data_IF_463615588706
#
_entry.id   IF_463615588706
#
_cell.length_a   1.000
_cell.length_b   1.000
_cell.length_c   1.000
_cell.angle_alpha   90.00
_cell.angle_beta   90.00
_cell.angle_gamma   90.00
#
_symmetry.space_group_name_H-M   'P 1'
#
loop_
_entity.id
_entity.type
_entity.pdbx_description
1 polymer ?
#
# COMPACT_ATOMS: atom_id res chain seq x y z
N UNK A 1 -25.57 21.58 -6.51
CA UNK A 1 -25.83 20.62 -5.73
C UNK A 1 -25.87 21.82 -4.53
N UNK A 2 -26.52 21.93 -2.86
CA UNK A 2 -25.88 22.42 -2.14
C UNK A 2 -24.90 22.01 -1.19
N UNK A 3 -23.85 22.45 -0.73
CA UNK A 3 -23.05 22.19 -0.10
C UNK A 3 -23.23 22.27 1.49
N UNK A 4 -23.28 21.25 2.19
CA UNK A 4 -23.88 20.56 3.51
C UNK A 4 -22.21 20.99 4.33
N UNK A 5 -22.35 22.17 5.23
CA UNK A 5 -21.33 22.43 5.99
C UNK A 5 -22.09 22.00 7.23
N UNK A 6 -21.42 20.97 7.70
CA UNK A 6 -21.35 20.68 9.29
C UNK A 6 -20.85 21.75 10.43
N UNK A 7 -21.70 22.14 10.82
CA UNK A 7 -21.76 23.14 11.92
C UNK A 7 -21.93 22.69 13.64
N UNK A 8 -21.07 22.78 14.29
CA UNK A 8 -21.13 22.21 15.71
C UNK A 8 -21.31 23.84 16.67
N UNK A 9 -23.03 24.51 16.36
CA UNK A 9 -22.87 25.55 17.10
C UNK A 9 -22.80 25.67 19.03
N UNK A 10 -22.04 25.98 18.82
CA UNK A 10 -22.07 26.50 20.40
C UNK A 10 -22.68 27.38 21.03
N UNK A 11 -23.32 27.22 22.26
CA UNK A 11 -24.76 28.12 22.67
C UNK A 11 -23.89 29.22 23.58
N UNK A 12 -24.14 30.71 23.00
CA UNK A 12 -24.01 31.91 23.54
C UNK A 12 -24.39 31.96 24.95
N UNK A 13 -23.59 32.48 25.62
CA UNK A 13 -24.50 33.66 26.85
C UNK A 13 -25.44 34.32 26.90
N UNK A 14 -26.33 33.94 27.74
CA UNK A 14 -27.74 34.31 27.65
C UNK A 14 -27.67 36.52 27.46
N UNK A 15 -28.33 36.72 26.25
CA UNK A 15 -28.12 38.13 25.70
C UNK A 15 -29.04 39.22 26.19
N UNK A 16 -29.28 40.01 26.36
CA UNK A 16 -30.24 41.37 26.70
C UNK A 16 -31.10 41.43 25.41
N UNK A 17 -32.19 41.35 25.26
CA UNK A 17 -33.49 41.50 24.39
C UNK A 17 -33.32 42.55 23.41
N UNK A 18 -33.02 42.84 22.39
CA UNK A 18 -32.11 43.29 21.26
C UNK A 18 -31.14 43.44 20.58
N UNK A 19 -30.39 42.50 20.67
CA UNK A 19 -29.04 42.76 19.88
C UNK A 19 -28.82 41.07 19.35
N UNK A 20 -28.54 41.19 18.23
CA UNK A 20 -28.33 40.28 17.91
C UNK A 20 -26.93 39.30 18.12
N UNK A 21 -26.97 38.12 18.16
CA UNK A 21 -25.90 37.44 19.10
C UNK A 21 -24.84 37.47 17.81
N UNK A 22 -23.67 37.95 18.39
CA UNK A 22 -22.06 37.90 18.32
C UNK A 22 -21.30 36.37 18.33
N UNK A 23 -21.79 35.73 16.78
CA UNK A 23 -21.23 34.91 16.58
C UNK A 23 -19.70 34.91 16.22
N UNK A 24 -18.83 34.22 16.69
CA UNK A 24 -17.65 33.98 16.05
C UNK A 24 -17.44 32.86 15.79
N UNK A 25 -17.54 32.82 14.47
CA UNK A 25 -17.02 31.71 13.47
C UNK A 25 -15.84 31.03 14.02
N UNK A 26 -15.30 30.32 14.35
CA UNK A 26 -14.14 29.60 14.38
C UNK A 26 -14.27 28.28 13.32
N UNK A 27 -12.85 28.46 12.36
CA UNK A 27 -12.56 27.30 11.46
C UNK A 27 -11.76 26.91 12.31
N UNK A 28 -12.27 25.15 12.62
CA UNK A 28 -11.54 24.19 12.84
C UNK A 28 -10.24 23.92 11.46
N UNK A 29 -8.97 24.12 12.10
CA UNK A 29 -8.43 23.86 10.98
C UNK A 29 -7.69 22.45 11.36
N UNK A 30 -8.54 21.09 11.11
CA UNK A 30 -7.85 19.20 11.15
C UNK A 30 -7.07 19.06 10.55
N UNK A 31 -5.80 18.27 10.67
CA UNK A 31 -5.11 17.49 10.25
C UNK A 31 -5.63 16.62 9.39
N UNK A 32 -5.10 16.27 8.14
CA UNK A 32 -5.62 15.56 7.10
C UNK A 32 -5.24 14.13 6.90
N UNK A 33 -6.08 13.07 6.96
CA UNK A 33 -5.09 12.09 6.14
C UNK A 33 -4.58 12.22 4.98
N UNK A 34 -3.38 11.72 5.17
CA UNK A 34 -2.47 11.85 3.98
C UNK A 34 -2.11 10.30 3.30
N UNK A 35 -2.44 10.21 1.90
CA UNK A 35 -2.00 8.43 1.29
C UNK A 35 -1.17 8.84 0.30
N UNK A 36 -0.24 8.11 0.36
CA UNK A 36 0.80 8.13 -1.17
C UNK A 36 0.81 6.73 -2.08
N UNK A 37 1.00 7.20 -3.47
CA UNK A 37 1.17 6.19 -4.63
C UNK A 37 2.71 5.90 -5.33
N UNK A 38 3.50 5.04 -5.07
CA UNK A 38 4.64 5.16 -5.61
C UNK A 38 4.77 4.12 -6.85
N UNK A 39 4.82 4.41 -7.79
CA UNK A 39 4.99 3.03 -9.11
C UNK A 39 6.47 3.47 -10.23
N UNK A 40 6.44 2.24 -10.29
CA UNK A 40 8.29 1.88 -10.48
C UNK A 40 7.77 2.29 -12.16
N UNK A 41 8.85 3.14 -13.19
CA UNK A 41 8.73 3.37 -14.49
C UNK A 41 9.08 3.34 -15.52
N UNK A 42 9.92 2.06 -14.97
CA UNK A 42 10.64 0.88 -16.15
C UNK A 42 10.08 -0.56 -16.67
N UNK A 43 9.99 -1.29 -17.38
CA UNK A 43 9.17 -2.75 -18.22
C UNK A 43 8.45 -2.87 -17.34
N UNK A 44 7.05 -2.71 -17.98
CA UNK A 44 5.68 -2.98 -17.36
C UNK A 44 5.20 -1.34 -16.01
N UNK A 45 5.95 -0.84 -16.43
CA UNK A 45 5.44 0.57 -15.40
C UNK A 45 4.38 1.17 -15.99
N UNK A 46 3.94 1.07 -16.94
CA UNK A 46 2.74 1.47 -17.62
C UNK A 46 1.19 1.03 -16.75
N UNK A 47 1.58 -0.26 -16.86
CA UNK A 47 0.42 -0.77 -15.87
C UNK A 47 0.71 -0.72 -14.23
N UNK A 48 1.73 -0.38 -13.42
CA UNK A 48 2.08 -0.16 -12.10
C UNK A 48 1.29 1.49 -11.94
N UNK A 49 1.68 2.17 -12.82
CA UNK A 49 1.10 3.25 -12.88
C UNK A 49 -1.03 3.42 -12.99
N UNK A 50 -1.05 2.40 -13.84
CA UNK A 50 -2.91 2.02 -14.21
C UNK A 50 -2.83 1.23 -12.23
N UNK A 51 -2.31 0.89 -11.96
CA UNK A 51 -2.44 0.26 -10.81
C UNK A 51 -2.74 0.97 -9.26
N UNK A 52 -1.85 1.97 -9.42
CA UNK A 52 -1.64 3.12 -8.57
C UNK A 52 -2.50 3.96 -8.58
N UNK A 53 -3.35 4.31 -10.27
CA UNK A 53 -4.33 5.53 -10.25
C UNK A 53 -5.99 4.79 -9.59
N UNK A 54 -6.00 3.37 -9.85
CA UNK A 54 -7.01 2.77 -9.43
C UNK A 54 -7.22 2.83 -7.96
N UNK A 55 -6.04 2.16 -7.13
CA UNK A 55 -6.10 2.62 -6.15
C UNK A 55 -6.16 3.79 -5.08
N UNK A 56 -5.71 4.56 -5.66
CA UNK A 56 -6.05 6.11 -5.36
C UNK A 56 -7.32 6.28 -5.63
N UNK A 57 -7.96 6.06 -6.55
CA UNK A 57 -9.11 6.51 -6.91
C UNK A 57 -10.35 5.48 -5.94
N UNK A 58 -9.88 4.75 -5.57
CA UNK A 58 -10.52 3.49 -4.57
C UNK A 58 -10.72 4.49 -3.57
N UNK A 59 -9.27 4.74 -2.58
CA UNK A 59 -9.02 5.49 -1.43
C UNK A 59 -10.01 6.42 -1.72
N UNK A 60 -9.58 7.19 -2.58
CA UNK A 60 -11.08 8.90 -2.37
C UNK A 60 -12.55 8.46 -2.76
N UNK A 61 -12.86 7.32 -3.19
CA UNK A 61 -14.23 6.98 -3.02
C UNK A 61 -14.34 6.74 -1.78
N UNK A 62 -14.00 5.83 -0.75
CA UNK A 62 -13.67 5.67 0.79
C UNK A 62 -13.98 6.47 1.42
N UNK A 63 -12.76 7.39 0.97
CA UNK A 63 -12.80 9.09 2.09
C UNK A 63 -12.40 9.98 1.02
N UNK A 64 -13.12 10.95 1.12
CA UNK A 64 -13.61 12.10 -0.30
C UNK A 64 -12.40 12.91 0.81
N UNK A 65 -12.61 12.99 1.86
CA UNK A 65 -11.51 14.23 2.21
C UNK A 65 -9.78 14.02 3.02
N UNK A 66 -9.55 12.70 2.43
CA UNK A 66 -8.18 12.52 2.10
C UNK A 66 -7.79 13.52 1.25
N UNK A 67 -6.21 13.68 1.17
CA UNK A 67 -5.21 14.19 0.43
C UNK A 67 -4.41 12.63 0.18
N UNK A 68 -4.37 12.63 -1.57
CA UNK A 68 -4.17 11.72 -1.94
C UNK A 68 -3.34 12.22 -3.60
N UNK A 69 -1.95 12.51 -3.34
CA UNK A 69 -1.13 13.04 -4.26
C UNK A 69 -1.54 12.56 -5.87
N UNK A 70 -1.29 12.81 -7.47
CA UNK A 70 -1.25 11.60 -8.30
C UNK A 70 0.11 10.92 -7.88
N UNK A 71 -0.25 9.65 -8.74
CA UNK A 71 1.01 8.73 -8.26
C UNK A 71 2.52 9.48 -8.76
N UNK A 72 3.28 9.32 -7.99
CA UNK A 72 4.19 9.38 -8.37
C UNK A 72 5.41 8.22 -9.05
N UNK A 73 6.25 8.77 -9.52
CA UNK A 73 6.94 7.58 -10.64
C UNK A 73 8.69 7.76 -10.70
N UNK A 74 9.08 6.61 -10.39
CA UNK A 74 10.30 6.02 -9.98
C UNK A 74 10.92 5.41 -11.50
N UNK A 75 12.49 5.70 -11.42
CA UNK A 75 13.25 5.24 -12.18
C UNK A 75 14.72 4.91 -12.18
N UNK A 76 14.83 5.29 -10.73
CA UNK A 76 16.13 5.29 -10.15
C UNK A 76 16.05 5.16 -8.45
N UNK A 77 17.34 4.55 -7.94
CA UNK A 77 17.59 4.71 -6.71
C UNK A 77 17.35 6.31 -5.79
N UNK A 78 17.62 7.53 -7.18
CA UNK A 78 18.20 8.62 -6.46
C UNK A 78 16.60 8.76 -6.78
N UNK A 79 15.59 9.24 -7.90
CA UNK A 79 14.01 9.43 -7.96
C UNK A 79 13.24 8.40 -7.02
N UNK A 80 13.79 7.29 -6.20
CA UNK A 80 12.86 6.44 -5.08
C UNK A 80 13.12 7.55 -4.11
N UNK A 81 14.32 7.80 -3.41
CA UNK A 81 14.47 8.95 -2.43
C UNK A 81 13.83 10.06 -2.30
N UNK A 82 14.14 10.83 -3.60
CA UNK A 82 13.78 12.12 -3.93
C UNK A 82 12.36 12.08 -3.53
N UNK A 83 11.62 11.25 -4.21
CA UNK A 83 9.77 11.06 -4.11
C UNK A 83 9.78 10.88 -2.14
N UNK A 84 10.56 10.10 -1.87
CA UNK A 84 10.89 9.28 -0.19
C UNK A 84 10.56 10.83 0.61
N UNK A 85 11.58 11.68 0.22
CA UNK A 85 11.98 12.68 1.15
C UNK A 85 10.50 14.28 0.67
N UNK A 86 10.12 14.17 -0.21
CA UNK A 86 9.03 14.59 -0.88
C UNK A 86 8.16 14.66 0.03
N UNK A 87 7.42 13.54 0.48
CA UNK A 87 6.36 13.16 1.20
C UNK A 87 7.24 13.08 2.46
N UNK A 88 8.10 13.18 2.98
CA UNK A 88 8.40 13.28 4.47
C UNK A 88 8.46 15.01 4.37
N UNK A 89 8.67 15.65 3.59
CA UNK A 89 8.34 17.25 3.20
C UNK A 89 7.23 17.70 3.78
N UNK A 90 6.08 17.04 3.09
CA UNK A 90 4.74 17.63 2.94
C UNK A 90 4.07 17.32 4.51
N UNK A 91 4.58 15.81 5.21
CA UNK A 91 4.15 15.98 6.66
C UNK A 91 5.05 16.60 7.40
N UNK A 92 5.71 17.92 7.07
CA UNK A 92 6.01 18.38 7.84
C UNK A 92 5.38 20.00 7.91
N UNK A 93 4.57 19.94 6.92
CA UNK A 93 3.70 21.28 6.40
C UNK A 93 2.79 21.46 8.22
N UNK A 94 2.58 22.37 8.30
CA UNK A 94 1.76 23.07 9.49
C UNK A 94 1.07 23.72 8.89
N UNK A 95 -0.76 24.24 9.54
CA UNK A 95 -2.14 25.11 9.26
C UNK A 95 -1.30 25.84 10.16
N UNK A 96 -3.05 27.09 9.96
CA UNK A 96 -2.60 28.22 10.71
C UNK A 96 -2.88 28.30 12.67
N UNK A 97 -2.89 27.06 12.75
CA UNK A 97 -3.34 26.69 14.28
C UNK A 97 -1.46 26.13 15.01
N UNK A 98 -0.74 26.08 13.92
CA UNK A 98 0.07 25.36 14.06
C UNK A 98 0.47 23.62 14.50
N UNK A 99 -0.36 23.31 14.32
CA UNK A 99 -0.65 21.72 14.24
C UNK A 99 -0.29 21.06 12.83
N UNK A 100 0.07 20.15 12.16
CA UNK A 100 0.54 19.46 11.13
C UNK A 100 -0.67 19.14 10.35
N UNK A 101 -0.85 19.93 9.17
CA UNK A 101 -1.65 19.68 8.24
C UNK A 101 -1.97 17.85 7.42
N UNK A 102 -1.10 17.56 7.74
CA UNK A 102 -1.46 16.08 7.27
C UNK A 102 -0.84 14.91 8.49
N UNK A 103 -1.28 13.56 8.27
CA UNK A 103 -1.13 12.63 9.15
C UNK A 103 -1.03 11.35 8.07
N UNK A 104 -0.03 10.86 8.21
CA UNK A 104 0.12 9.57 7.13
C UNK A 104 -0.18 8.18 7.44
N UNK A 105 -1.51 7.87 6.74
CA UNK A 105 -1.81 6.64 6.47
C UNK A 105 -1.67 5.37 6.10
N UNK A 106 -1.50 5.84 4.77
CA UNK A 106 -0.81 4.67 3.40
C UNK A 106 0.06 4.88 2.62
N UNK A 107 1.47 4.16 2.32
CA UNK A 107 2.09 4.38 1.48
C UNK A 107 1.89 2.99 0.41
N UNK A 108 1.18 3.53 -1.12
CA UNK A 108 1.54 1.80 -1.93
C UNK A 108 2.72 2.15 -2.80
N UNK A 109 3.49 1.38 -2.59
CA UNK A 109 4.44 0.48 -4.20
C UNK A 109 4.23 -0.13 -4.91
N UNK A 110 4.05 0.17 -6.15
CA UNK A 110 3.99 -0.88 -7.32
C UNK A 110 5.00 -1.25 -7.63
N UNK A 111 5.41 -2.20 -8.11
CA UNK A 111 6.91 -2.39 -8.29
C UNK A 111 6.93 -3.66 -8.59
N UNK A 112 8.17 -3.90 -9.55
CA UNK A 112 8.98 -5.21 -9.21
C UNK A 112 9.62 -5.54 -7.93
N UNK A 113 9.72 -6.83 -7.25
CA UNK A 113 10.74 -7.57 -6.47
C UNK A 113 10.99 -8.59 -6.77
N UNK A 114 12.40 -8.97 -5.83
CA UNK A 114 12.38 -9.92 -4.87
C UNK A 114 12.25 -10.28 -4.00
N UNK A 115 12.61 -11.36 -3.08
CA UNK A 115 12.48 -11.31 -1.41
C UNK A 115 12.86 -10.38 -0.75
N UNK A 116 14.31 -9.98 -1.23
CA UNK A 116 15.02 -8.98 -0.40
C UNK A 116 15.38 -7.58 -0.88
N UNK A 117 14.73 -6.99 -2.29
CA UNK A 117 14.98 -5.97 -3.04
C UNK A 117 13.73 -5.47 -4.05
N UNK A 118 13.37 -4.38 -4.21
CA UNK A 118 12.21 -3.80 -4.90
C UNK A 118 13.74 -3.44 -6.27
N UNK A 119 13.39 -4.23 -7.82
CA UNK A 119 14.24 -4.44 -8.73
C UNK A 119 13.80 -3.13 -9.68
N UNK A 120 14.76 -2.04 -10.06
CA UNK A 120 14.61 -0.85 -11.12
C UNK A 120 15.16 -1.04 -12.08
N UNK A 121 16.78 -1.34 -12.22
CA UNK A 121 17.78 -2.05 -13.26
C UNK A 121 18.65 -3.02 -13.36
N UNK A 122 19.42 -3.45 -13.80
CA UNK A 122 20.81 -4.08 -13.53
C UNK A 122 21.59 -3.63 -13.35
N UNK A 123 22.29 -4.23 -11.49
CA UNK A 123 23.21 -3.07 -10.73
C UNK A 123 22.31 -2.31 -9.93
N UNK A 124 21.24 -1.98 -9.88
CA UNK A 124 20.19 -0.87 -9.02
C UNK A 124 18.92 -1.39 -8.67
N UNK A 125 18.76 -1.64 -7.11
CA UNK A 125 17.88 -1.81 -6.53
C UNK A 125 17.68 -1.26 -5.55
N UNK A 126 16.27 -0.82 -4.85
CA UNK A 126 16.03 -0.87 -3.15
C UNK A 126 16.13 -2.15 -2.53
N UNK A 127 17.34 -1.97 -1.83
CA UNK A 127 17.81 -2.87 -0.72
C UNK A 127 17.20 -2.08 0.79
N UNK A 128 17.64 -3.56 1.58
CA UNK A 128 17.92 -2.67 3.09
C UNK A 128 18.32 -1.67 3.09
N UNK A 129 19.40 -1.47 2.64
CA UNK A 129 20.66 -0.30 2.87
C UNK A 129 20.12 0.95 2.15
N UNK A 130 19.51 0.99 0.97
CA UNK A 130 19.01 2.39 0.62
C UNK A 130 17.66 2.41 1.83
N UNK A 131 16.68 1.70 2.00
CA UNK A 131 15.56 1.60 2.91
C UNK A 131 16.05 2.44 4.46
N UNK A 132 17.50 1.90 5.20
CA UNK A 132 18.35 2.97 5.45
C UNK A 132 18.43 4.01 5.63
N UNK A 133 18.97 4.48 4.46
CA UNK A 133 19.06 5.68 4.08
C UNK A 133 17.96 7.09 3.99
N UNK A 134 16.75 6.60 3.96
CA UNK A 134 15.34 7.45 3.68
C UNK A 134 14.92 7.65 5.06
N UNK A 135 14.21 8.65 4.92
CA UNK A 135 13.64 9.92 6.54
C UNK A 135 12.85 8.85 6.77
N UNK A 136 13.08 9.44 8.20
CA UNK A 136 11.69 8.84 9.39
C UNK A 136 10.81 9.72 8.93
N UNK A 137 9.37 8.89 8.52
CA UNK A 137 8.04 9.42 8.11
C UNK A 137 7.31 9.20 9.56
N UNK A 138 6.71 10.49 9.78
CA UNK A 138 5.29 10.27 10.94
C UNK A 138 4.50 9.66 10.44
N UNK A 139 4.36 8.31 10.37
CA UNK A 139 3.32 7.04 10.59
C UNK A 139 1.94 7.76 11.08
N UNK A 140 0.58 7.46 10.84
CA UNK A 140 -0.24 7.23 11.92
C UNK A 140 -0.18 6.35 12.79
N UNK A 141 0.24 6.19 14.11
CA UNK A 141 -0.12 5.55 15.67
C UNK A 141 -0.70 3.75 15.06
N UNK A 142 -2.09 3.67 14.87
CA UNK A 142 -2.47 2.86 14.51
C UNK A 142 -2.85 2.11 13.47
N UNK A 143 -3.15 3.45 12.38
CA UNK A 143 -3.30 2.96 10.93
C UNK A 143 -2.49 3.11 9.77
N UNK A 144 -1.05 3.31 10.15
CA UNK A 144 0.53 3.48 9.48
C UNK A 144 0.48 2.05 9.21
N UNK A 145 0.01 2.18 7.46
CA UNK A 145 0.58 1.02 6.64
C UNK A 145 1.56 1.57 5.53
N UNK A 146 3.01 0.79 5.27
CA UNK A 146 3.20 0.89 3.52
C UNK A 146 2.79 -1.02 3.40
N UNK A 147 2.29 -0.33 2.19
CA UNK A 147 2.21 -1.94 0.85
C UNK A 147 3.01 -2.09 -0.15
N UNK A 148 3.33 -3.01 -0.26
CA UNK A 148 4.29 -3.56 -1.14
C UNK A 148 3.41 -4.35 -2.11
N UNK A 149 2.92 -3.61 -3.21
CA UNK A 149 1.98 -4.49 -4.59
C UNK A 149 2.99 -4.87 -5.33
N UNK A 150 4.11 -5.74 -4.88
CA UNK A 150 5.66 -6.11 -5.67
C UNK A 150 5.71 -7.85 -5.41
N UNK A 151 6.23 -8.33 -6.70
CA UNK A 151 6.41 -9.76 -6.24
C UNK A 151 7.18 -10.44 -5.38
N UNK A 152 6.82 -11.40 -4.47
CA UNK A 152 7.92 -11.66 -3.41
C UNK A 152 8.37 -10.80 -2.06
N UNK A 153 7.82 -9.26 -1.89
CA UNK A 153 8.15 -8.52 -1.11
C UNK A 153 7.90 -9.20 0.17
N UNK A 154 6.97 -9.91 0.69
CA UNK A 154 6.87 -10.46 2.04
C UNK A 154 8.30 -11.46 2.36
N UNK A 155 8.03 -12.38 1.13
CA UNK A 155 8.99 -13.42 1.06
C UNK A 155 9.84 -14.05 1.08
N UNK A 156 10.43 -14.56 1.83
CA UNK A 156 12.03 -15.36 1.94
C UNK A 156 12.52 -16.64 1.79
N UNK A 157 11.54 -17.43 2.04
CA UNK A 157 11.72 -19.06 1.87
C UNK A 157 12.03 -19.37 0.52
N UNK A 158 13.04 -19.64 0.31
CA UNK A 158 13.96 -20.12 -0.44
C UNK A 158 13.61 -19.99 -2.33
N UNK A 159 14.38 -19.97 -2.41
CA UNK A 159 14.71 -20.28 -4.62
C UNK A 159 16.16 -20.51 -3.97
N UNK A 160 16.47 -22.38 -4.08
CA UNK A 160 17.65 -22.56 -3.79
C UNK A 160 18.90 -22.87 -2.95
N UNK A 161 18.56 -22.53 -1.77
CA UNK A 161 19.67 -22.06 -0.79
C UNK A 161 19.18 -22.58 0.72
N UNK A 162 19.81 -23.85 0.50
CA UNK A 162 20.19 -25.08 2.07
C UNK A 162 20.25 -23.88 3.45
N UNK A 163 20.64 -22.65 3.23
CA UNK A 163 21.19 -21.95 4.18
C UNK A 163 20.47 -21.02 3.93
N UNK A 164 19.38 -20.95 4.80
CA UNK A 164 18.56 -19.57 5.69
C UNK A 164 17.33 -20.00 6.26
N UNK A 165 17.08 -20.21 7.79
CA UNK A 165 16.17 -19.97 8.38
C UNK A 165 15.51 -18.59 9.18
N UNK A 166 15.97 -17.54 7.93
CA UNK A 166 15.89 -16.05 8.19
C UNK A 166 14.52 -15.79 7.99
N UNK A 167 14.11 -14.26 8.53
CA UNK A 167 12.74 -14.00 8.25
C UNK A 167 12.62 -13.13 7.33
N UNK A 168 14.40 -12.34 6.77
CA UNK A 168 14.46 -11.02 6.43
C UNK A 168 13.89 -11.20 5.00
N UNK A 169 12.96 -9.83 4.75
CA UNK A 169 12.63 -9.57 3.45
C UNK A 169 12.08 -7.87 3.40
N UNK A 170 12.19 -7.59 2.23
CA UNK A 170 12.11 -6.14 1.43
C UNK A 170 11.18 -5.28 3.12
N UNK A 171 9.55 -6.36 2.66
CA UNK A 171 8.85 -5.98 3.57
C UNK A 171 9.37 -5.82 5.18
N UNK A 172 10.10 -6.55 5.58
CA UNK A 172 10.39 -6.52 7.16
C UNK A 172 11.68 -5.51 7.00
N UNK A 173 12.42 -5.40 6.24
CA UNK A 173 13.15 -4.51 6.05
C UNK A 173 12.94 -2.62 6.05
N UNK A 174 11.94 -2.52 5.48
CA UNK A 174 10.84 -1.26 5.56
C UNK A 174 9.98 -1.04 7.08
N UNK A 175 9.93 -2.17 7.33
CA UNK A 175 8.59 -2.45 8.91
C UNK A 175 9.29 -2.01 9.97
N UNK A 176 11.34 -2.80 9.71
CA UNK A 176 12.02 -2.32 11.03
C UNK A 176 12.69 -1.10 10.86
N UNK A 177 12.44 -0.45 9.68
CA UNK A 177 13.29 0.99 9.75
C UNK A 177 12.72 2.16 9.70
N UNK A 178 11.33 1.67 9.70
CA UNK A 178 10.30 3.28 9.17
C UNK A 178 9.10 2.73 10.43
N UNK A 179 9.48 2.14 11.32
CA UNK A 179 9.02 1.94 12.38
C UNK A 179 7.13 1.70 12.30
N UNK A 180 6.66 0.84 11.17
CA UNK A 180 5.55 0.96 10.89
C UNK A 180 4.89 -0.51 9.99
N UNK A 181 3.29 -0.57 10.12
CA UNK A 181 2.82 -1.84 9.72
C UNK A 181 3.38 -1.97 8.34
N UNK A 182 4.17 -2.77 7.56
CA UNK A 182 4.12 -3.65 6.35
C UNK A 182 3.65 -4.64 5.92
N UNK A 183 2.87 -4.52 4.74
CA UNK A 183 2.08 -5.57 4.06
C UNK A 183 3.01 -5.91 2.65
N UNK A 184 3.46 -7.25 2.69
CA UNK A 184 4.35 -7.80 1.93
C UNK A 184 3.61 -9.34 0.81
N UNK A 185 3.57 -9.04 -0.16
CA UNK A 185 3.12 -10.19 -0.77
C UNK A 185 3.89 -11.61 -0.94
N UNK A 186 3.31 -12.66 -1.37
CA UNK A 186 3.86 -13.57 -1.33
C UNK A 186 4.85 -14.56 -2.57
N UNK A 187 4.71 -14.24 -3.32
CA UNK A 187 4.60 -14.59 -4.66
C UNK A 187 4.38 -13.66 -5.86
N UNK A 188 4.49 -14.17 -6.86
CA UNK A 188 4.26 -13.43 -8.31
C UNK A 188 3.23 -12.25 -8.21
N UNK A 189 3.17 -10.95 -8.67
CA UNK A 189 1.92 -10.11 -8.78
C UNK A 189 1.34 -10.41 -9.68
N UNK A 190 -0.02 -10.57 -10.06
CA UNK A 190 -0.29 -10.54 -11.50
C UNK A 190 -1.56 -9.40 -11.48
N UNK A 191 -1.82 -8.84 -12.75
CA UNK A 191 -2.78 -7.74 -13.34
C UNK A 191 -3.97 -8.05 -13.26
N UNK A 192 -4.95 -7.73 -12.32
CA UNK A 192 -6.14 -8.42 -12.14
C UNK A 192 -7.15 -7.07 -12.65
N UNK A 193 -8.30 -7.56 -13.61
CA UNK A 193 -9.11 -6.27 -13.87
C UNK A 193 -10.62 -6.87 -12.39
N UNK A 194 -10.96 -5.92 -11.61
CA UNK A 194 -11.50 -6.52 -10.56
C UNK A 194 -13.22 -5.90 -11.19
N UNK A 195 -14.35 -6.24 -10.88
CA UNK A 195 -15.85 -6.23 -10.20
C UNK A 195 -15.95 -6.29 -9.13
N UNK A 196 -15.88 -7.38 -8.53
CA UNK A 196 -15.52 -7.80 -7.01
C UNK A 196 -14.55 -8.53 -6.09
N UNK A 197 -14.77 -8.29 -5.12
CA UNK A 197 -13.59 -9.47 -4.30
C UNK A 197 -13.61 -10.32 -4.45
N UNK A 198 -14.64 -11.10 -4.39
CA UNK A 198 -15.31 -12.60 -4.30
C UNK A 198 -14.56 -13.20 -5.90
N UNK A 199 -14.27 -12.68 -6.99
CA UNK A 199 -14.05 -13.05 -8.56
C UNK A 199 -12.82 -12.86 -8.27
N UNK A 200 -11.74 -12.89 -7.26
CA UNK A 200 -10.17 -12.60 -7.51
C UNK A 200 -10.28 -14.14 -6.82
N UNK A 201 -11.11 -15.11 -5.82
CA UNK A 201 -10.72 -16.46 -5.20
C UNK A 201 -10.23 -17.58 -5.83
N UNK A 202 -10.23 -17.41 -7.39
CA UNK A 202 -10.19 -18.65 -7.85
C UNK A 202 -9.43 -18.33 -9.64
N UNK A 203 -8.64 -17.44 -9.73
CA UNK A 203 -8.44 -16.97 -11.07
C UNK A 203 -7.64 -17.63 -11.49
N UNK A 204 -7.00 -18.64 -11.96
CA UNK A 204 -6.10 -19.30 -12.48
C UNK A 204 -6.30 -19.08 -14.37
N UNK A 205 -4.58 -17.85 -14.55
CA UNK A 205 -4.51 -18.38 -16.08
C UNK A 205 -2.94 -18.21 -16.16
N UNK A 206 -2.10 -19.67 -16.90
CA UNK A 206 -0.47 -19.17 -17.01
C UNK A 206 -0.33 -17.87 -17.87
N UNK A 207 -1.40 -17.42 -18.29
CA UNK A 207 -0.89 -15.98 -19.48
C UNK A 207 -1.23 -14.66 -19.06
N UNK A 208 -0.84 -14.21 -17.76
CA UNK A 208 -1.40 -12.63 -17.67
C UNK A 208 -0.15 -11.53 -18.02
N UNK A 209 0.34 -11.84 -19.61
CA UNK A 209 1.24 -11.39 -20.37
C UNK A 209 0.22 -9.86 -21.08
N UNK A 210 -0.88 -10.70 -21.22
CA UNK A 210 -1.43 -9.66 -22.62
C UNK A 210 -2.82 -9.56 -22.73
N UNK A 211 -3.94 -9.70 -21.76
CA UNK A 211 -4.85 -9.16 -21.90
C UNK A 211 -4.85 -8.13 -20.46
N UNK A 212 -3.89 -6.60 -20.85
CA UNK A 212 -3.96 -5.28 -20.21
C UNK A 212 -4.44 -4.83 -21.79
N UNK A 213 -6.00 -5.07 -22.29
CA UNK A 213 -6.22 -4.17 -22.50
C UNK A 213 -6.52 -3.53 -24.04
N UNK A 214 -6.52 -4.45 -25.02
CA UNK A 214 -7.17 -3.76 -26.58
C UNK A 214 -7.86 -2.94 -26.62
N UNK A 215 -9.06 -2.60 -25.35
CA UNK A 215 -10.14 -1.84 -25.11
C UNK A 215 -10.23 -0.44 -24.07
N UNK A 216 -9.44 -0.54 -23.95
CA UNK A 216 -8.99 0.66 -23.02
C UNK A 216 -10.04 0.85 -21.60
N UNK A 217 -10.47 -0.31 -20.89
CA UNK A 217 -11.73 -0.25 -19.87
C UNK A 217 -11.76 -1.12 -19.14
N UNK A 218 -10.19 -1.53 -18.11
CA UNK A 218 -10.44 -2.40 -16.62
C UNK A 218 -9.63 -1.57 -15.47
N UNK A 219 -10.28 -1.77 -14.55
CA UNK A 219 -9.89 -1.23 -13.24
C UNK A 219 -8.34 -2.37 -12.62
N UNK A 220 -7.35 -2.17 -12.80
CA UNK A 220 -6.57 -2.69 -12.49
C UNK A 220 -6.03 -3.05 -11.36
N UNK A 221 -5.14 -4.34 -10.57
CA UNK A 221 -4.93 -4.73 -9.14
C UNK A 221 -4.10 -5.18 -9.20
N UNK A 222 -2.81 -5.44 -8.96
CA UNK A 222 -1.49 -6.35 -8.64
C UNK A 222 -1.36 -6.91 -7.24
N UNK A 223 -1.95 -8.40 -7.15
CA UNK A 223 -1.95 -9.17 -6.09
C UNK A 223 -1.29 -10.63 -6.33
N UNK A 224 -0.77 -10.95 -5.69
CA UNK A 224 -0.29 -12.66 -5.58
C UNK A 224 -1.30 -13.37 -5.39
N UNK A 225 -0.86 -14.71 -6.23
CA UNK A 225 -1.51 -16.05 -6.40
C UNK A 225 -1.11 -17.17 -6.17
N UNK A 226 -1.60 -18.52 -5.53
CA UNK A 226 -1.52 -19.71 -5.56
C UNK A 226 -1.62 -20.30 -7.22
N UNK A 227 -0.59 -20.04 -7.60
CA UNK A 227 -0.96 -20.80 -9.40
C UNK A 227 0.62 -20.85 -10.47
N UNK A 228 0.59 -21.54 -10.77
CA UNK A 228 1.65 -22.09 -11.94
C UNK A 228 2.66 -22.75 -11.77
N UNK A 229 4.00 -23.49 -12.81
CA UNK A 229 4.58 -24.63 -12.15
C UNK A 229 5.34 -24.61 -11.36
N UNK A 230 6.09 -23.19 -11.56
CA UNK A 230 7.07 -22.08 -10.61
C UNK A 230 6.76 -22.38 -9.56
N UNK A 231 5.72 -21.58 -9.32
CA UNK A 231 4.88 -22.00 -7.33
C UNK A 231 4.86 -23.24 -6.79
N UNK A 232 4.36 -23.98 -7.39
CA UNK A 232 4.49 -25.30 -7.27
C UNK A 232 5.42 -26.25 -6.42
N UNK A 233 6.51 -26.15 -7.75
CA UNK A 233 7.87 -26.53 -7.37
C UNK A 233 7.96 -26.33 -6.17
N UNK A 234 8.74 -24.85 -6.17
CA UNK A 234 9.00 -24.00 -4.94
C UNK A 234 8.41 -24.19 -4.20
N UNK A 235 7.34 -24.11 -3.52
CA UNK A 235 6.13 -24.16 -2.36
C UNK A 235 5.30 -25.01 -2.05
N UNK A 236 5.28 -26.18 -2.88
CA UNK A 236 4.57 -27.36 -2.29
C UNK A 236 5.18 -28.56 -1.15
N UNK A 237 5.94 -27.83 -0.61
CA UNK A 237 6.20 -28.36 0.74
C UNK A 237 5.95 -27.23 2.12
N UNK A 238 5.37 -26.24 1.78
CA UNK A 238 5.07 -25.37 2.98
C UNK A 238 3.95 -25.80 2.77
N UNK A 239 3.17 -26.16 4.69
CA UNK A 239 2.25 -26.33 5.02
C UNK A 239 1.19 -25.18 4.07
N UNK A 240 1.40 -24.21 4.40
CA UNK A 240 0.35 -22.88 4.23
C UNK A 240 0.29 -23.16 2.77
N UNK A 241 0.63 -23.94 1.96
CA UNK A 241 0.39 -24.02 0.55
C UNK A 241 0.00 -24.79 0.25
N UNK A 242 -0.22 -25.93 0.97
CA UNK A 242 -0.71 -27.17 1.26
C UNK A 242 -2.20 -26.93 1.33
N UNK A 243 -2.80 -26.25 2.22
CA UNK A 243 -3.69 -25.44 3.01
C UNK A 243 -5.05 -24.71 1.90
N UNK A 244 -4.60 -24.08 0.82
CA UNK A 244 -5.09 -23.07 0.05
C UNK A 244 -4.94 -24.33 -1.00
N UNK A 245 -6.21 -23.32 -1.96
CA UNK A 245 -7.05 -23.80 -3.29
C UNK A 245 -5.98 -23.60 -4.29
N UNK A 246 -5.64 -23.82 -5.62
CA UNK A 246 -5.01 -23.36 -6.71
C UNK A 246 -5.87 -22.21 -7.36
N UNK A 247 -5.26 -21.41 -7.62
CA UNK A 247 -5.76 -19.66 -8.23
C UNK A 247 -6.14 -19.16 -7.03
N UNK A 248 -6.30 -19.39 -5.64
CA UNK A 248 -6.40 -18.72 -4.23
C UNK A 248 -5.20 -17.50 -3.96
N UNK A 249 -5.80 -16.44 -3.69
CA UNK A 249 -4.51 -15.59 -3.32
C UNK A 249 -3.52 -15.91 -1.95
N UNK A 250 -2.88 -15.83 -1.99
CA UNK A 250 -1.88 -16.46 -1.09
C UNK A 250 -1.55 -15.36 -0.50
N UNK A 251 -1.85 -15.64 1.44
CA UNK A 251 -2.41 -14.25 2.20
C UNK A 251 -1.22 -13.72 2.21
N UNK A 252 -0.97 -12.44 2.41
CA UNK A 252 0.34 -11.56 2.71
C UNK A 252 1.17 -11.78 3.79
N UNK A 253 2.27 -11.44 4.30
CA UNK A 253 2.94 -11.21 5.24
C UNK A 253 2.54 -9.70 5.66
N UNK A 254 2.30 -9.42 7.20
CA UNK A 254 2.70 -7.90 7.39
C UNK A 254 3.52 -8.38 8.84
N UNK A 255 4.48 -7.23 9.07
CA UNK A 255 5.13 -7.20 10.07
C UNK A 255 4.74 -5.57 10.61
N UNK A 256 5.77 -5.78 11.77
CA UNK A 256 5.43 -4.26 12.68
C UNK A 256 6.82 -3.88 13.36
N UNK A 257 7.56 -3.38 13.46
CA UNK A 257 9.02 -3.13 13.79
C UNK A 257 10.15 -4.24 13.15
N UNK A 258 9.98 -4.87 12.22
CA UNK A 258 10.94 -6.11 11.61
C UNK A 258 10.19 -7.48 12.15
N UNK A 259 8.93 -7.51 13.23
CA UNK A 259 8.45 -8.88 13.80
C UNK A 259 7.31 -9.33 12.64
N UNK A 260 7.46 -10.34 12.72
CA UNK A 260 6.37 -11.01 11.38
C UNK A 260 4.95 -11.47 12.52
N UNK A 261 3.96 -10.57 11.86
CA UNK A 261 2.34 -11.06 12.27
C UNK A 261 2.12 -12.53 12.07
N UNK A 262 1.48 -13.74 12.73
CA UNK A 262 0.78 -14.40 12.69
C UNK A 262 -0.18 -14.08 11.89
N UNK A 263 -0.38 -14.84 10.36
CA UNK A 263 -1.43 -15.19 9.25
C UNK A 263 -1.85 -16.49 9.58
N UNK A 264 -4.03 -16.29 9.24
CA UNK A 264 -4.54 -17.58 8.89
C UNK A 264 -4.47 -17.59 7.76
N UNK A 265 -4.01 -18.78 7.41
CA UNK A 265 -4.35 -19.59 6.04
C UNK A 265 -5.27 -20.83 6.24
N UNK A 266 -6.13 -20.59 5.21
CA UNK A 266 -7.37 -21.24 5.11
C UNK A 266 -7.86 -21.55 4.23
N UNK A 267 -8.66 -22.68 3.08
CA UNK A 267 -8.93 -23.13 1.94
C UNK A 267 -10.31 -21.93 1.80
N UNK A 268 -10.32 -21.11 0.61
CA UNK A 268 -11.56 -20.28 0.06
C UNK A 268 -11.60 -19.24 0.83
N UNK A 269 -10.95 -18.18 2.11
CA UNK A 269 -10.58 -17.23 2.76
C UNK A 269 -9.41 -16.29 1.99
N UNK A 270 -10.26 -14.82 2.00
CA UNK A 270 -9.21 -14.25 2.02
C UNK A 270 -8.93 -13.60 3.46
N UNK A 271 -7.25 -13.51 3.53
CA UNK A 271 -6.99 -12.95 5.28
C UNK A 271 -7.53 -11.39 4.97
N UNK A 272 -7.53 -10.39 6.32
CA UNK A 272 -7.99 -9.13 6.39
C UNK A 272 -7.45 -7.91 5.75
N UNK A 273 -6.30 -8.56 6.15
CA UNK A 273 -5.20 -7.45 5.06
C UNK A 273 -5.07 -7.51 3.53
N UNK A 274 -5.30 -8.76 2.92
CA UNK A 274 -5.38 -8.46 1.71
C UNK A 274 -6.85 -7.86 1.19
N UNK A 275 -7.93 -8.29 2.03
CA UNK A 275 -9.30 -7.36 1.65
C UNK A 275 -9.25 -5.96 1.79
N UNK A 276 -8.15 -5.36 2.80
CA UNK A 276 -8.19 -4.08 2.94
C UNK A 276 -7.12 -3.00 1.96
N UNK A 277 -6.39 -4.06 1.54
CA UNK A 277 -5.16 -3.14 0.62
C UNK A 277 -5.18 -3.70 -0.52
N UNK A 278 -5.77 -5.05 -0.92
CA UNK A 278 -6.45 -4.76 -2.31
C UNK A 278 -7.42 -3.67 -3.07
#
# INVERSE_FOLDING_TARGET
MPQLENFTVAKPKRIKEGEEPYVHHVIISRTKRYDAMIAYGGHGGAEMLKAAEFKRKRLLEKDPESVIPAPKIFRSQQEFKDIWTSIFNDLQLRNKSGMYTYELYEIHIFAHSNSDFIIIKEGEHITEEVVKTLEKLRWHPQNGYLVLHSCRSGRFEDDDIIERNSKECIARSFSKFHETNVIGQMVFASYNSIIHSSEIRYREMANDYVEVDILGSKNLVLWGYKSGNKIKKHYSKQEEFSALNDGQIWPCRKFRNGEEYNRHVAPEKFNFDDLTFI
#
